data_IF_042085360887
#
_entry.id   IF_042085360887
#
_cell.length_a   1.000
_cell.length_b   1.000
_cell.length_c   1.000
_cell.angle_alpha   90.00
_cell.angle_beta   90.00
_cell.angle_gamma   90.00
#
_symmetry.space_group_name_H-M   'P 1'
#
loop_
_entity.id
_entity.type
_entity.pdbx_description
1 polymer ?
#
# COMPACT_ATOMS: atom_id res chain seq x y z
N UNK A 1 -36.99 77.30 27.88
CA UNK A 1 -35.59 77.06 27.62
C UNK A 1 -35.85 75.89 28.11
N UNK A 2 -35.96 74.73 26.80
CA UNK A 2 -35.74 73.01 27.34
C UNK A 2 -34.39 72.69 26.84
N UNK A 3 -33.22 72.23 27.60
CA UNK A 3 -32.29 71.16 26.62
C UNK A 3 -32.76 69.98 26.57
N UNK A 4 -32.75 69.51 25.35
CA UNK A 4 -32.89 68.12 25.12
C UNK A 4 -31.06 67.19 25.38
N UNK A 5 -30.78 66.10 25.80
CA UNK A 5 -30.00 65.69 25.69
C UNK A 5 -29.87 64.40 24.33
N UNK A 6 -29.23 65.04 23.96
CA UNK A 6 -28.35 63.78 22.41
C UNK A 6 -28.00 61.96 23.01
N UNK A 7 -28.51 61.54 22.98
CA UNK A 7 -28.27 60.25 23.10
C UNK A 7 -27.39 59.77 22.01
N UNK A 8 -25.72 59.28 22.04
CA UNK A 8 -25.36 58.64 21.28
C UNK A 8 -25.36 57.05 21.48
N UNK A 9 -25.73 56.42 20.18
CA UNK A 9 -26.21 55.09 20.19
C UNK A 9 -24.97 55.15 19.54
N UNK A 10 -23.65 54.11 19.93
CA UNK A 10 -22.75 53.05 19.45
C UNK A 10 -23.28 52.04 19.03
N UNK A 11 -23.21 51.83 17.64
CA UNK A 11 -23.23 50.90 16.66
C UNK A 11 -22.20 50.23 16.93
N UNK A 12 -22.16 49.04 17.90
CA UNK A 12 -20.75 47.84 17.26
C UNK A 12 -21.48 47.28 16.36
N UNK A 13 -20.61 46.99 15.17
CA UNK A 13 -20.12 46.22 14.31
C UNK A 13 -19.29 45.26 14.31
N UNK A 14 -20.15 44.02 14.89
CA UNK A 14 -19.80 42.59 15.01
C UNK A 14 -18.93 42.43 13.40
N UNK A 15 -17.86 42.18 13.96
CA UNK A 15 -17.03 41.37 12.35
C UNK A 15 -17.23 39.62 12.85
N UNK A 16 -18.14 39.23 11.51
CA UNK A 16 -18.23 38.10 11.30
C UNK A 16 -17.39 37.89 10.74
N UNK A 17 -15.96 36.87 11.45
CA UNK A 17 -15.14 36.27 10.98
C UNK A 17 -15.35 34.74 10.20
N UNK A 18 -15.98 34.79 8.98
CA UNK A 18 -16.15 33.42 8.68
C UNK A 18 -14.86 32.79 8.11
N UNK A 19 -14.73 31.69 9.16
CA UNK A 19 -13.85 30.37 9.29
C UNK A 19 -14.05 29.79 8.05
N UNK A 20 -13.82 30.28 6.64
CA UNK A 20 -13.76 29.23 5.97
C UNK A 20 -13.22 27.81 6.11
N UNK A 21 -14.02 26.67 5.50
CA UNK A 21 -13.58 25.46 5.70
C UNK A 21 -12.54 25.15 5.11
N UNK A 22 -11.14 25.16 5.88
CA UNK A 22 -10.16 24.70 5.03
C UNK A 22 -10.47 23.18 4.31
N UNK A 23 -9.83 23.34 2.44
CA UNK A 23 -9.63 22.17 2.06
C UNK A 23 -9.62 21.16 2.73
N UNK A 24 -9.50 20.19 2.89
CA UNK A 24 -9.07 19.32 3.85
C UNK A 24 -8.38 18.21 2.94
N UNK A 25 -7.44 18.81 2.73
CA UNK A 25 -5.90 18.23 2.32
C UNK A 25 -6.05 16.83 2.37
N UNK A 26 -6.45 15.84 1.11
CA UNK A 26 -6.45 14.71 1.16
C UNK A 26 -5.17 14.41 1.90
N UNK A 27 -5.18 14.05 3.37
CA UNK A 27 -4.01 12.98 3.64
C UNK A 27 -4.40 11.92 2.64
N UNK A 28 -2.95 11.79 2.24
CA UNK A 28 -2.55 10.47 1.45
C UNK A 28 -1.92 9.80 3.10
N UNK A 29 -3.41 9.24 3.31
CA UNK A 29 -2.44 8.63 4.87
C UNK A 29 -1.88 8.01 4.54
N UNK A 30 -0.63 7.86 5.62
CA UNK A 30 0.58 6.86 5.83
C UNK A 30 -0.32 5.86 6.59
N UNK A 31 -0.61 4.45 5.62
CA UNK A 31 -1.23 3.10 6.72
C UNK A 31 -0.58 2.98 8.46
N UNK A 32 -1.61 3.09 8.91
CA UNK A 32 -1.50 2.86 10.37
C UNK A 32 -0.11 2.15 10.78
N UNK A 33 0.79 2.31 11.37
CA UNK A 33 1.97 1.23 11.44
C UNK A 33 0.95 0.01 12.11
N UNK A 34 1.76 -1.58 11.80
CA UNK A 34 1.01 -2.65 11.94
C UNK A 34 2.27 -3.20 12.92
N UNK A 35 2.33 -3.10 14.21
CA UNK A 35 3.17 -3.71 15.05
C UNK A 35 2.66 -4.53 15.49
N UNK A 36 3.42 -5.88 15.95
CA UNK A 36 3.12 -7.43 16.05
C UNK A 36 2.27 -8.37 15.73
N UNK A 37 1.88 -8.10 14.44
CA UNK A 37 1.07 -8.86 14.14
C UNK A 37 1.22 -10.30 13.45
N UNK A 38 0.26 -10.75 13.82
CA UNK A 38 0.33 -12.49 13.57
C UNK A 38 -0.81 -12.65 12.09
N UNK A 39 -1.08 -13.22 11.13
CA UNK A 39 -1.69 -13.45 10.44
C UNK A 39 -2.60 -14.67 10.22
N UNK A 40 -4.01 -14.57 10.01
CA UNK A 40 -4.70 -16.00 10.47
C UNK A 40 -5.25 -16.47 9.37
N UNK A 41 -5.22 -15.70 7.41
CA UNK A 41 -5.81 -16.07 6.70
C UNK A 41 -5.82 -14.79 5.31
N UNK A 42 -6.05 -15.46 4.12
CA UNK A 42 -5.94 -14.41 2.73
C UNK A 42 -5.69 -15.46 1.81
N UNK A 43 -5.23 -14.81 0.62
CA UNK A 43 -4.89 -15.26 -0.66
C UNK A 43 -4.12 -13.85 -1.08
N UNK A 44 -3.42 -14.26 -2.46
CA UNK A 44 -3.34 -13.23 -3.51
C UNK A 44 -3.81 -13.19 -4.49
N UNK A 45 -3.99 -12.77 -5.73
CA UNK A 45 -4.19 -13.17 -7.05
C UNK A 45 -2.85 -12.92 -7.97
N UNK A 46 -2.01 -13.35 -8.78
CA UNK A 46 -0.99 -12.93 -9.02
C UNK A 46 -0.68 -13.29 -10.82
N UNK A 47 -0.76 -12.28 -11.32
CA UNK A 47 -0.80 -12.53 -13.01
C UNK A 47 0.82 -11.60 -13.23
N UNK A 48 1.46 -12.71 -13.89
CA UNK A 48 2.74 -12.55 -14.60
C UNK A 48 2.98 -12.45 -15.99
N UNK A 49 3.31 -11.53 -16.89
CA UNK A 49 3.20 -11.70 -17.94
C UNK A 49 4.73 -10.75 -18.76
N UNK A 50 4.75 -11.53 -19.85
CA UNK A 50 6.38 -11.09 -20.55
C UNK A 50 7.31 -12.48 -21.18
N UNK A 51 8.19 -12.29 -20.33
CA UNK A 51 9.34 -13.51 -20.47
C UNK A 51 9.19 -15.10 -19.73
N UNK A 52 8.04 -14.65 -18.72
CA UNK A 52 7.14 -15.54 -17.80
C UNK A 52 6.08 -15.52 -17.58
N UNK A 53 5.37 -16.31 -17.20
CA UNK A 53 3.52 -15.88 -17.21
C UNK A 53 3.46 -17.42 -15.86
N UNK A 54 2.59 -16.49 -15.62
CA UNK A 54 2.03 -16.75 -13.89
C UNK A 54 0.45 -16.21 -13.80
N UNK A 55 -0.56 -16.87 -13.57
CA UNK A 55 -1.53 -16.54 -13.16
C UNK A 55 -2.48 -17.49 -12.31
N UNK A 56 -2.11 -17.30 -11.22
CA UNK A 56 -3.16 -17.77 -10.16
C UNK A 56 -3.23 -16.95 -8.81
N UNK A 57 -4.15 -17.78 -8.13
CA UNK A 57 -4.68 -17.88 -6.80
C UNK A 57 -3.60 -18.44 -5.78
N UNK A 58 -2.86 -17.70 -4.93
CA UNK A 58 -2.09 -18.27 -3.79
C UNK A 58 -2.35 -17.76 -2.48
N UNK A 59 -2.56 -19.23 -1.83
CA UNK A 59 -3.01 -18.78 -0.47
C UNK A 59 -1.80 -17.79 0.59
N UNK A 60 -1.75 -17.31 1.74
CA UNK A 60 -1.33 -16.87 2.65
C UNK A 60 -0.59 -18.13 3.68
N UNK A 61 0.70 -17.74 3.18
CA UNK A 61 1.85 -18.61 4.47
C UNK A 61 1.76 -17.69 5.97
N UNK A 62 0.69 -18.19 6.59
CA UNK A 62 0.36 -17.77 8.00
C UNK A 62 1.86 -18.35 9.13
N UNK A 63 2.62 -18.66 8.87
CA UNK A 63 3.84 -19.43 9.42
C UNK A 63 5.06 -17.79 9.41
N UNK A 64 4.92 -17.60 7.88
CA UNK A 64 5.92 -16.58 7.53
C UNK A 64 5.39 -15.36 6.74
N UNK A 65 4.14 -15.20 7.16
CA UNK A 65 3.53 -13.78 7.24
C UNK A 65 3.27 -13.05 8.87
N UNK A 66 4.37 -11.98 8.76
CA UNK A 66 4.11 -11.34 9.95
C UNK A 66 4.12 -9.66 10.33
N UNK A 67 4.09 -8.63 10.80
CA UNK A 67 4.59 -7.23 11.39
C UNK A 67 5.30 -7.45 12.38
N UNK A 68 6.83 -6.50 12.18
CA UNK A 68 7.46 -5.91 13.08
C UNK A 68 8.24 -5.06 12.60
N UNK A 69 8.65 -4.11 14.16
CA UNK A 69 9.22 -2.90 13.82
C UNK A 69 9.02 -2.05 12.56
N UNK A 70 7.81 -2.00 12.61
CA UNK A 70 7.40 -0.73 11.14
C UNK A 70 7.31 -1.75 9.64
N UNK A 71 7.73 -2.47 10.00
CA UNK A 71 7.48 -3.42 8.58
C UNK A 71 6.26 -4.78 8.51
N UNK A 72 5.75 -4.63 7.77
CA UNK A 72 5.04 -6.00 7.00
C UNK A 72 5.70 -6.97 6.25
N UNK A 73 5.25 -8.07 6.80
CA UNK A 73 6.03 -9.42 5.60
C UNK A 73 4.90 -10.33 5.06
N UNK A 74 4.26 -10.15 4.10
CA UNK A 74 3.21 -10.91 3.57
C UNK A 74 3.16 -12.11 2.66
N UNK A 75 4.02 -13.63 3.00
CA UNK A 75 4.15 -14.03 2.30
C UNK A 75 3.05 -15.37 1.91
N UNK A 76 2.63 -15.58 0.39
CA UNK A 76 1.91 -16.02 -0.01
C UNK A 76 2.72 -17.52 -0.77
N UNK A 77 1.97 -18.24 -0.71
CA UNK A 77 3.07 -19.68 -0.63
C UNK A 77 4.33 -20.49 -0.24
N UNK A 78 4.83 -20.96 -0.68
CA UNK A 78 6.09 -21.35 -0.23
C UNK A 78 7.25 -21.07 -0.92
N UNK A 79 8.19 -20.27 -0.36
CA UNK A 79 9.08 -19.82 -0.98
C UNK A 79 10.24 -20.81 -1.52
N UNK A 80 11.04 -20.41 -2.49
CA UNK A 80 12.01 -21.77 -2.99
C UNK A 80 10.86 -23.39 -3.58
N UNK A 81 10.08 -23.16 -3.95
CA UNK A 81 9.02 -24.26 -4.09
C UNK A 81 8.84 -23.95 -5.56
N UNK A 82 8.61 -25.60 -6.27
CA UNK A 82 8.14 -24.93 -7.86
C UNK A 82 6.73 -24.08 -8.12
N UNK A 83 5.74 -24.80 -6.98
CA UNK A 83 4.65 -23.77 -7.08
C UNK A 83 4.98 -22.26 -7.00
N UNK A 84 4.24 -21.10 -7.72
CA UNK A 84 4.18 -19.98 -7.94
C UNK A 84 3.89 -19.23 -6.46
N UNK A 85 5.06 -18.01 -5.78
CA UNK A 85 5.12 -17.68 -4.65
C UNK A 85 4.72 -16.15 -4.69
N UNK A 86 4.50 -15.37 -3.67
CA UNK A 86 4.69 -14.02 -3.73
C UNK A 86 5.05 -13.58 -2.34
N UNK A 87 5.89 -12.41 -1.90
CA UNK A 87 6.26 -11.59 -1.32
C UNK A 87 5.86 -10.49 -1.18
N UNK A 88 5.55 -9.75 -0.24
CA UNK A 88 5.04 -8.17 -0.18
C UNK A 88 5.67 -8.08 1.50
N UNK A 89 6.51 -6.85 0.89
CA UNK A 89 7.16 -6.14 2.15
C UNK A 89 6.46 -4.82 2.19
N UNK A 90 6.42 -4.40 3.61
CA UNK A 90 5.22 -2.90 3.35
C UNK A 90 5.78 -2.12 4.51
N UNK A 91 6.58 -0.89 4.14
CA UNK A 91 6.92 -0.32 5.92
C UNK A 91 6.12 0.98 5.92
N UNK A 92 6.14 1.41 7.30
CA UNK A 92 5.52 2.47 7.67
C UNK A 92 5.77 4.04 6.85
N UNK A 93 6.96 4.20 6.42
CA UNK A 93 7.55 5.00 5.51
C UNK A 93 6.51 4.76 4.20
N UNK A 94 5.69 3.91 3.74
CA UNK A 94 5.16 3.69 2.32
C UNK A 94 6.56 3.29 1.09
N UNK A 95 7.10 2.29 1.53
CA UNK A 95 7.96 1.54 1.21
C UNK A 95 7.21 0.41 0.96
N UNK A 96 7.37 -0.12 -0.48
CA UNK A 96 6.29 -1.44 -1.06
C UNK A 96 7.53 -2.39 -1.76
N UNK A 97 7.51 -3.45 -1.22
CA UNK A 97 8.29 -4.07 -2.15
C UNK A 97 7.59 -5.51 -2.34
N UNK A 98 7.79 -6.15 -4.12
CA UNK A 98 7.12 -7.18 -3.91
C UNK A 98 7.82 -8.37 -5.05
N UNK A 99 7.88 -9.41 -4.74
CA UNK A 99 8.59 -10.26 -5.31
C UNK A 99 7.93 -11.55 -5.38
N UNK A 100 7.90 -12.20 -6.93
CA UNK A 100 7.23 -13.06 -7.55
C UNK A 100 7.95 -14.20 -7.60
N UNK A 101 7.89 -15.49 -7.39
CA UNK A 101 9.00 -16.51 -7.75
C UNK A 101 8.12 -17.96 -7.89
N UNK A 102 8.97 -18.81 -8.94
CA UNK A 102 8.18 -20.01 -9.24
C UNK A 102 9.49 -20.63 -9.65
N UNK A 103 9.58 -21.77 -9.07
CA UNK A 103 10.91 -22.34 -9.45
C UNK A 103 12.02 -21.54 -8.71
N UNK A 104 13.16 -21.53 -9.32
CA UNK A 104 14.14 -20.73 -10.06
C UNK A 104 13.94 -19.51 -10.83
N UNK A 105 12.56 -19.01 -11.32
CA UNK A 105 12.42 -18.08 -11.48
C UNK A 105 12.39 -17.10 -10.30
N UNK A 106 12.61 -15.23 -10.01
CA UNK A 106 12.63 -14.22 -9.24
C UNK A 106 12.06 -13.36 -10.52
N UNK A 107 11.30 -12.76 -10.09
CA UNK A 107 11.05 -11.07 -10.18
C UNK A 107 10.84 -10.04 -9.33
N UNK A 108 11.58 -9.12 -9.29
CA UNK A 108 11.53 -7.98 -7.69
C UNK A 108 10.88 -6.76 -8.86
N UNK A 109 9.70 -5.80 -7.95
CA UNK A 109 9.38 -4.64 -8.12
C UNK A 109 9.06 -4.20 -6.71
N UNK A 110 9.06 -2.67 -6.83
CA UNK A 110 8.65 -1.80 -5.51
C UNK A 110 8.68 -0.26 -6.28
N UNK A 111 7.71 0.04 -5.05
CA UNK A 111 7.05 1.40 -4.85
C UNK A 111 8.55 1.93 -3.32
N UNK A 112 9.45 2.98 -3.73
CA UNK A 112 10.30 3.79 -2.94
C UNK A 112 9.67 5.24 -3.36
N UNK A 113 9.28 5.65 -1.80
CA UNK A 113 8.65 7.32 -2.14
C UNK A 113 9.90 8.06 -2.77
N UNK A 114 9.37 9.34 -3.38
CA UNK A 114 10.15 10.50 -4.04
C UNK A 114 11.32 9.24 -5.07
N UNK A 115 11.27 8.19 -5.53
CA UNK A 115 11.83 7.52 -6.66
C UNK A 115 10.63 7.58 -8.08
N UNK A 116 11.14 7.47 -9.15
CA UNK A 116 10.37 7.27 -10.51
C UNK A 116 10.07 5.56 -10.48
N UNK A 117 9.03 4.91 -9.94
CA UNK A 117 8.42 3.96 -9.50
C UNK A 117 7.85 3.09 -11.10
N UNK A 118 8.52 1.72 -10.61
CA UNK A 118 8.25 0.72 -11.84
C UNK A 118 6.68 -0.09 -11.47
N UNK A 119 6.84 0.39 -10.53
CA UNK A 119 5.30 -0.61 -9.88
C UNK A 119 4.31 1.30 -9.41
N UNK A 120 2.96 0.82 -9.26
CA UNK A 120 2.02 1.29 -8.71
C UNK A 120 1.13 0.53 -7.94
N UNK A 121 0.39 1.25 -6.79
CA UNK A 121 -0.71 0.41 -5.86
C UNK A 121 -0.92 1.23 -5.01
N UNK A 122 -1.75 0.76 -4.14
CA UNK A 122 -2.56 0.99 -3.03
C UNK A 122 -2.50 -0.25 -2.28
N UNK A 123 -2.41 0.38 -0.68
CA UNK A 123 -2.96 -0.62 0.55
C UNK A 123 -3.62 -0.35 1.04
N UNK A 124 -4.70 -0.87 1.43
CA UNK A 124 -5.61 -0.44 2.93
C UNK A 124 -5.67 -1.19 4.16
N UNK A 125 -5.27 -1.00 5.19
CA UNK A 125 -5.45 -1.13 6.11
C UNK A 125 -5.90 -0.67 7.38
N UNK A 126 -6.97 -2.08 7.65
CA UNK A 126 -8.31 -1.85 8.73
C UNK A 126 -7.63 -2.75 10.01
N UNK A 127 -8.58 -2.58 10.84
CA UNK A 127 -8.26 -3.09 12.27
C UNK A 127 -8.11 -4.84 11.90
N UNK A 128 -8.44 -5.60 11.14
CA UNK A 128 -8.27 -7.11 11.17
C UNK A 128 -7.97 -7.43 9.38
N UNK A 129 -7.92 -6.05 8.95
CA UNK A 129 -7.56 -6.85 7.28
C UNK A 129 -6.58 -6.33 6.82
N UNK A 130 -5.86 -6.68 5.86
CA UNK A 130 -4.95 -5.92 4.63
C UNK A 130 -5.52 -6.18 3.77
N UNK A 131 -5.55 -5.02 2.91
CA UNK A 131 -5.98 -5.37 1.15
C UNK A 131 -5.10 -5.02 0.53
N UNK A 132 -4.78 -4.98 -0.84
CA UNK A 132 -3.93 -4.09 -1.60
C UNK A 132 -4.24 -4.92 -3.29
N UNK A 133 -3.97 -3.31 -4.40
CA UNK A 133 -3.45 -4.28 -5.23
C UNK A 133 -2.22 -3.68 -5.83
N UNK A 134 -1.43 -4.01 -6.98
CA UNK A 134 -0.41 -3.62 -7.36
C UNK A 134 0.04 -3.88 -8.86
N UNK A 135 0.25 -2.77 -9.31
CA UNK A 135 0.61 -3.41 -10.96
C UNK A 135 2.28 -2.40 -11.16
N UNK A 136 3.52 -3.50 -11.92
CA UNK A 136 4.43 -3.04 -12.23
C UNK A 136 5.17 -3.45 -13.61
N UNK A 137 5.09 -2.88 -14.04
CA UNK A 137 5.41 -3.06 -15.58
C UNK A 137 7.19 -2.84 -16.31
N UNK A 138 8.02 -3.68 -16.89
CA UNK A 138 8.93 -4.22 -17.12
C UNK A 138 9.94 -4.16 -16.26
N UNK A 139 9.77 -4.84 -15.20
CA UNK A 139 10.44 -5.27 -14.23
C UNK A 139 11.40 -7.00 -14.59
N UNK A 140 12.41 -6.27 -14.29
CA UNK A 140 13.66 -7.31 -14.71
C UNK A 140 13.29 -8.61 -13.88
N UNK A 141 12.97 -9.94 -14.61
CA UNK A 141 13.13 -11.24 -14.03
C UNK A 141 14.76 -11.87 -14.60
N UNK A 142 14.77 -12.74 -13.18
CA UNK A 142 15.79 -13.88 -13.38
C UNK A 142 15.49 -15.01 -13.50
N UNK A 143 15.65 -15.78 -14.73
CA UNK A 143 15.56 -17.22 -14.42
C UNK A 143 16.87 -18.19 -15.03
N UNK A 144 17.36 -18.76 -14.31
CA UNK A 144 18.90 -19.48 -14.21
C UNK A 144 18.74 -20.33 -15.77
N UNK A 145 17.89 -20.99 -16.38
CA UNK A 145 17.35 -21.91 -17.52
C UNK A 145 17.30 -20.96 -18.85
N UNK A 146 16.73 -19.47 -18.59
CA UNK A 146 16.49 -18.33 -19.70
C UNK A 146 16.97 -17.36 -19.70
N UNK A 147 17.51 -17.01 -18.74
CA UNK A 147 18.36 -15.43 -18.10
C UNK A 147 17.51 -14.41 -17.79
N UNK A 148 18.48 -13.27 -17.90
CA UNK A 148 17.20 -11.89 -17.65
C UNK A 148 16.06 -11.80 -18.99
N UNK A 149 15.04 -11.76 -18.33
CA UNK A 149 13.86 -11.20 -18.99
C UNK A 149 13.44 -9.54 -18.46
N UNK A 150 12.46 -9.49 -18.99
CA UNK A 150 10.85 -8.72 -18.72
C UNK A 150 9.86 -9.32 -18.14
N UNK A 151 8.91 -8.72 -17.67
CA UNK A 151 7.72 -9.05 -16.85
C UNK A 151 7.09 -7.86 -16.11
N UNK A 152 5.85 -8.03 -16.27
CA UNK A 152 4.68 -7.00 -16.07
C UNK A 152 3.98 -8.15 -14.79
N UNK A 153 3.78 -7.47 -13.63
CA UNK A 153 3.24 -7.97 -12.75
C UNK A 153 2.08 -7.59 -12.06
N UNK A 154 1.19 -8.16 -12.08
CA UNK A 154 -0.44 -7.65 -11.33
C UNK A 154 -0.61 -8.38 -9.81
N UNK A 155 -1.00 -7.88 -9.17
CA UNK A 155 -1.52 -8.83 -7.75
C UNK A 155 -2.54 -7.96 -7.76
N UNK A 156 -3.55 -8.74 -6.80
CA UNK A 156 -4.36 -8.28 -5.75
C UNK A 156 -4.43 -9.22 -4.37
N UNK A 157 -4.44 -8.72 -3.42
CA UNK A 157 -4.38 -9.50 -1.84
C UNK A 157 -5.37 -9.18 -0.76
N UNK A 158 -5.67 -9.97 0.07
CA UNK A 158 -5.78 -9.80 1.54
C UNK A 158 -5.41 -10.48 2.11
N UNK A 159 -5.11 -10.10 3.07
CA UNK A 159 -4.61 -10.23 4.92
C UNK A 159 -5.16 -10.40 5.85
N UNK A 160 -5.64 -11.65 7.00
CA UNK A 160 -6.77 -11.06 7.90
C UNK A 160 -5.37 -11.11 9.10
N UNK A 161 -5.86 -10.50 9.96
CA UNK A 161 -4.88 -10.99 11.01
C UNK A 161 -6.00 -11.12 12.42
#
# INVERSE_FOLDING_TARGET
MHRIPFLTGVVATGLLLSVAPSPAGGQTGRPPAISERQFTGGSAKVTVTGSARIDQEIAINTKASYGDGGMTWLQFGESGSDAPNLLITYGEDGEIGITVGKGKLVATGGITPGEKAQCSGKVEVKEALIAGEYACAGVTSHDPASGMGKVDIKVSFTAKS
#
